data_IF_503562789823
#
_entry.id   IF_503562789823
#
_cell.length_a   1.000
_cell.length_b   1.000
_cell.length_c   1.000
_cell.angle_alpha   90.00
_cell.angle_beta   90.00
_cell.angle_gamma   90.00
#
_symmetry.space_group_name_H-M   'P 1'
#
loop_
_entity.id
_entity.type
_entity.pdbx_description
1 polymer ?
#
# COMPACT_ATOMS: atom_id res chain seq x y z
N UNK A 1 27.60 -43.53 17.74
CA UNK A 1 27.94 -42.46 17.63
C UNK A 1 27.15 -41.94 16.61
N UNK A 2 25.89 -41.63 16.63
CA UNK A 2 25.20 -40.85 15.41
C UNK A 2 25.19 -40.12 15.60
N UNK A 3 25.38 -38.82 14.81
CA UNK A 3 25.54 -37.33 14.33
C UNK A 3 24.32 -36.98 13.50
N UNK A 4 23.33 -37.20 14.14
CA UNK A 4 22.24 -35.77 14.01
C UNK A 4 22.10 -34.60 13.05
N UNK A 5 22.15 -34.46 11.98
CA UNK A 5 22.17 -33.52 11.11
C UNK A 5 20.69 -32.52 11.20
N UNK A 6 20.36 -31.67 11.40
CA UNK A 6 19.48 -31.13 11.70
C UNK A 6 19.37 -30.37 10.83
N UNK A 7 18.80 -30.11 9.81
CA UNK A 7 19.29 -29.15 8.54
C UNK A 7 17.89 -28.19 8.83
N UNK A 8 18.21 -27.46 9.46
CA UNK A 8 17.25 -25.93 9.82
C UNK A 8 16.79 -25.91 8.43
N UNK A 9 15.31 -25.95 8.04
CA UNK A 9 14.61 -25.67 6.19
C UNK A 9 14.00 -24.38 6.98
N UNK A 10 14.66 -23.64 6.13
CA UNK A 10 14.00 -21.54 6.26
C UNK A 10 12.73 -21.55 5.67
N UNK A 11 11.70 -21.64 6.78
CA UNK A 11 10.09 -21.27 5.95
C UNK A 11 10.34 -20.30 5.71
N UNK A 12 10.21 -19.80 4.52
CA UNK A 12 9.85 -18.84 3.87
C UNK A 12 8.57 -18.28 3.93
N UNK A 13 8.06 -17.28 4.42
CA UNK A 13 6.39 -17.24 4.94
C UNK A 13 6.39 -16.19 3.94
N UNK A 14 6.04 -16.63 2.31
CA UNK A 14 5.44 -15.91 1.37
C UNK A 14 3.94 -15.08 1.95
N UNK A 15 3.98 -13.67 2.53
CA UNK A 15 2.98 -13.07 2.67
C UNK A 15 2.11 -13.00 1.82
N UNK A 16 1.23 -14.07 1.04
CA UNK A 16 0.26 -13.22 0.05
C UNK A 16 -0.50 -12.30 0.58
N UNK A 17 -0.50 -11.05 0.89
CA UNK A 17 -1.55 -10.30 1.24
C UNK A 17 -2.44 -10.05 -0.10
N UNK A 18 -3.68 -10.74 0.65
CA UNK A 18 -4.79 -10.27 -0.65
C UNK A 18 -5.59 -8.77 -0.13
N UNK A 19 -5.21 -7.83 -1.27
CA UNK A 19 -5.24 -6.63 -0.80
C UNK A 19 -7.03 -6.74 -1.74
N UNK A 20 -7.89 -6.49 -0.55
CA UNK A 20 -9.18 -6.00 -0.98
C UNK A 20 -9.82 -5.08 -1.59
N UNK A 21 -9.67 -5.02 -2.93
CA UNK A 21 -9.67 -3.92 -4.41
C UNK A 21 -10.67 -3.23 -3.91
N UNK A 22 -10.21 -2.28 -2.43
CA UNK A 22 -11.64 -0.83 -2.38
C UNK A 22 -11.24 -0.10 -3.38
N UNK A 23 -12.63 -0.33 -4.52
CA UNK A 23 -12.43 0.80 -5.65
C UNK A 23 -13.10 1.97 -5.15
N UNK A 24 -12.03 2.91 -4.78
CA UNK A 24 -12.76 4.68 -4.33
C UNK A 24 -13.42 5.20 -5.46
N UNK A 25 -14.86 5.23 -5.37
CA UNK A 25 -15.81 6.02 -6.23
C UNK A 25 -15.41 7.60 -6.13
N UNK A 26 -15.00 8.28 -7.45
CA UNK A 26 -15.08 9.60 -7.44
C UNK A 26 -16.20 10.05 -8.13
N UNK A 27 -17.26 10.41 -7.26
CA UNK A 27 -18.83 10.99 -8.61
C UNK A 27 -18.08 12.41 -9.38
N UNK A 28 -18.74 11.60 -10.54
CA UNK A 28 -18.51 12.20 -11.59
C UNK A 28 -16.81 11.97 -12.58
N UNK A 29 -16.47 11.31 -11.38
CA UNK A 29 -14.70 11.36 -12.16
C UNK A 29 -14.77 9.91 -13.66
N UNK A 30 -13.33 10.11 -13.77
CA UNK A 30 -12.63 8.98 -14.57
C UNK A 30 -12.08 8.35 -14.61
N UNK A 31 -11.89 6.96 -15.08
CA UNK A 31 -10.50 6.12 -15.43
C UNK A 31 -9.67 6.94 -15.35
N UNK A 32 -8.08 7.08 -14.98
CA UNK A 32 -7.25 7.77 -15.44
C UNK A 32 -6.08 6.89 -15.78
N UNK A 33 -5.23 6.97 -17.01
CA UNK A 33 -4.29 6.00 -17.10
C UNK A 33 -3.15 6.02 -16.03
N UNK A 34 -2.49 4.81 -16.38
CA UNK A 34 -1.32 4.39 -15.44
C UNK A 34 -0.29 5.60 -16.00
N UNK A 35 -0.25 6.06 -17.13
CA UNK A 35 0.86 6.86 -17.89
C UNK A 35 0.30 8.31 -17.61
N UNK A 36 -0.78 8.26 -17.14
CA UNK A 36 -1.02 9.90 -17.13
C UNK A 36 -0.33 11.14 -15.81
N UNK A 37 -0.23 12.37 -16.42
CA UNK A 37 0.73 12.96 -15.17
C UNK A 37 -0.06 12.96 -14.10
N UNK A 38 -1.02 12.74 -13.79
CA UNK A 38 -2.20 12.80 -12.46
C UNK A 38 -2.01 11.61 -12.08
N UNK A 39 -2.19 10.69 -12.48
CA UNK A 39 -1.93 8.99 -11.91
C UNK A 39 -0.49 8.99 -11.57
N UNK A 40 0.26 9.85 -11.79
CA UNK A 40 1.99 9.43 -11.09
C UNK A 40 1.82 10.44 -10.30
N UNK A 41 1.10 11.41 -10.13
CA UNK A 41 1.74 12.42 -9.42
C UNK A 41 -0.02 12.06 -7.91
N UNK A 42 0.02 11.27 -7.97
CA UNK A 42 -0.77 10.71 -6.96
C UNK A 42 -0.41 9.12 -6.22
N UNK A 43 -1.07 8.67 -5.30
CA UNK A 43 -0.11 7.71 -4.74
C UNK A 43 -1.36 7.82 -3.38
N UNK A 44 -1.76 6.29 -3.12
CA UNK A 44 -2.25 5.68 -2.38
C UNK A 44 -1.48 5.50 -1.11
N UNK A 45 -2.23 5.92 0.25
CA UNK A 45 -1.71 5.83 1.55
C UNK A 45 -2.56 4.67 2.39
N UNK A 46 -2.35 3.68 2.58
CA UNK A 46 -2.84 2.75 3.25
C UNK A 46 -2.61 2.31 4.60
N UNK A 47 -3.64 2.40 5.43
CA UNK A 47 -3.02 2.45 7.07
C UNK A 47 -4.20 1.36 8.12
N UNK A 48 -3.54 1.52 9.16
CA UNK A 48 -4.82 0.58 10.33
C UNK A 48 -4.77 1.15 11.21
N UNK A 49 -5.96 1.09 11.81
CA UNK A 49 -6.10 1.90 13.12
C UNK A 49 -6.80 0.82 14.68
N UNK A 50 -6.48 0.55 15.00
CA UNK A 50 -6.93 -0.92 15.89
C UNK A 50 -7.50 -1.69 14.42
N UNK A 51 -8.81 -2.03 14.65
CA UNK A 51 -9.94 -3.30 13.93
C UNK A 51 -9.73 -2.63 12.40
N UNK A 52 -9.64 -1.16 12.15
CA UNK A 52 -10.28 -0.60 11.22
C UNK A 52 -8.95 -0.30 10.29
N UNK A 53 -9.21 -0.67 8.98
CA UNK A 53 -8.72 0.25 7.71
C UNK A 53 -8.68 1.49 6.96
N UNK A 54 -8.06 1.69 6.86
CA UNK A 54 -7.69 3.33 5.92
C UNK A 54 -6.97 3.51 4.90
N UNK A 55 -7.77 3.90 3.86
CA UNK A 55 -6.94 4.91 2.64
C UNK A 55 -7.71 6.10 2.47
N UNK A 56 -6.39 6.49 2.21
CA UNK A 56 -5.78 7.60 2.05
C UNK A 56 -5.24 8.37 0.61
N UNK A 57 -5.31 8.93 0.49
CA UNK A 57 -4.36 9.63 -0.72
C UNK A 57 -3.56 10.59 -0.84
N UNK A 58 -2.23 11.02 -1.35
CA UNK A 58 -1.10 11.57 -1.55
C UNK A 58 -1.26 12.01 -2.52
N UNK A 59 -0.87 13.52 -2.66
CA UNK A 59 -0.27 14.49 -3.71
C UNK A 59 1.52 14.66 -3.76
N UNK A 60 2.42 14.71 -4.80
CA UNK A 60 3.55 14.61 -4.86
C UNK A 60 3.51 16.40 -5.54
N UNK A 61 4.19 16.97 -5.06
CA UNK A 61 4.39 18.05 -5.25
C UNK A 61 5.86 18.51 -5.49
N UNK A 62 6.96 18.06 -5.37
CA UNK A 62 8.14 18.26 -5.22
C UNK A 62 8.98 16.93 -5.26
N UNK A 63 9.93 16.67 -5.98
CA UNK A 63 10.74 15.38 -6.16
C UNK A 63 10.60 14.29 -5.26
N UNK A 64 10.93 14.62 -3.77
CA UNK A 64 10.68 13.51 -2.33
C UNK A 64 9.40 14.89 -1.62
N UNK A 65 8.76 15.13 -1.91
CA UNK A 65 7.65 15.83 -1.02
C UNK A 65 6.16 15.59 -1.42
N UNK A 66 5.30 14.45 -0.28
CA UNK A 66 4.03 14.94 -0.76
C UNK A 66 2.97 15.11 0.25
N UNK A 67 2.07 15.97 -0.25
CA UNK A 67 0.84 16.18 0.75
C UNK A 67 0.55 15.35 1.05
N UNK A 68 -0.37 15.63 2.05
CA UNK A 68 -1.65 15.08 2.73
C UNK A 68 -2.31 15.26 3.34
N UNK A 69 -3.61 14.74 3.90
CA UNK A 69 -4.60 15.50 5.23
C UNK A 69 -4.07 14.68 6.06
N UNK A 70 -3.35 15.91 7.38
CA UNK A 70 -3.28 15.48 8.37
C UNK A 70 -3.46 14.09 9.56
N UNK A 71 -4.89 14.04 9.77
CA UNK A 71 -5.54 13.02 10.02
C UNK A 71 -5.50 11.55 9.38
N UNK A 72 -4.79 11.38 8.04
CA UNK A 72 -4.14 10.31 7.08
C UNK A 72 -2.98 9.91 7.40
N UNK A 73 -2.27 10.73 8.39
CA UNK A 73 -1.06 10.11 9.00
C UNK A 73 -0.46 9.33 10.15
N UNK A 74 -2.20 9.20 11.05
CA UNK A 74 -2.30 8.05 12.16
C UNK A 74 -1.60 8.87 13.25
#
# INVERSE_FOLDING_TARGET
>A
MKKIFFTLALCFHFSVYAETQFKPMIFGGYDVSATDPIAKSTAFLKGKFLHASFTCTRTLIAPDLVVTAGHCLG
#
